data_IF_368744530095
#
_entry.id   IF_368744530095
#
_cell.length_a   1.000
_cell.length_b   1.000
_cell.length_c   1.000
_cell.angle_alpha   90.00
_cell.angle_beta   90.00
_cell.angle_gamma   90.00
#
_symmetry.space_group_name_H-M   'P 1'
#
loop_
_entity.id
_entity.type
_entity.pdbx_description
1 polymer ?
#
# COMPACT_ATOMS: atom_id res chain seq x y z
N UNK A 1 -33.17 25.66 -3.60
CA UNK A 1 -32.35 24.71 -2.79
C UNK A 1 -32.67 23.25 -2.68
N UNK A 2 -31.75 22.42 -3.06
CA UNK A 2 -31.65 21.08 -3.45
C UNK A 2 -32.10 20.63 -1.82
N UNK A 3 -32.92 19.54 -1.37
CA UNK A 3 -32.81 18.93 0.13
C UNK A 3 -31.29 18.67 0.23
N UNK A 4 -30.64 18.88 1.43
CA UNK A 4 -29.41 18.11 1.69
C UNK A 4 -30.01 16.37 2.40
N UNK A 5 -29.25 15.70 1.51
CA UNK A 5 -29.75 14.09 2.09
C UNK A 5 -28.66 13.65 2.87
N UNK A 6 -29.10 13.28 4.41
CA UNK A 6 -27.94 12.69 5.54
C UNK A 6 -27.25 11.39 4.98
N UNK A 7 -26.31 10.81 4.67
CA UNK A 7 -25.92 9.57 4.64
C UNK A 7 -25.77 8.95 6.11
N UNK A 8 -26.56 8.09 6.32
CA UNK A 8 -26.22 7.35 7.60
C UNK A 8 -25.44 5.78 7.41
N UNK A 9 -24.50 5.75 8.08
CA UNK A 9 -23.64 4.44 8.54
C UNK A 9 -24.29 3.35 9.36
N UNK A 10 -24.12 2.35 9.65
CA UNK A 10 -24.39 1.29 10.29
C UNK A 10 -23.60 1.34 11.45
N UNK A 11 -23.69 1.23 12.91
CA UNK A 11 -22.66 1.12 14.04
C UNK A 11 -21.36 0.12 13.85
N UNK A 12 -19.68 0.53 14.08
CA UNK A 12 -19.06 -0.34 13.66
C UNK A 12 -18.41 -0.41 12.29
N UNK A 13 -18.96 0.30 11.58
CA UNK A 13 -18.63 0.77 10.01
C UNK A 13 -16.94 0.72 9.77
N UNK A 14 -16.07 -0.03 9.56
CA UNK A 14 -15.14 0.26 8.70
C UNK A 14 -14.58 1.47 8.24
N UNK A 15 -14.42 2.01 8.06
CA UNK A 15 -13.77 3.76 8.10
C UNK A 15 -11.82 3.34 7.91
N UNK A 16 -10.94 3.16 6.69
CA UNK A 16 -9.78 2.82 6.47
C UNK A 16 -8.96 3.01 5.15
N UNK A 17 -7.52 3.01 5.22
CA UNK A 17 -6.69 3.38 4.22
C UNK A 17 -6.49 1.89 3.50
N UNK A 18 -5.83 1.90 2.06
CA UNK A 18 -5.07 0.43 1.87
C UNK A 18 -4.02 1.26 1.69
N UNK A 19 -3.15 0.22 1.19
CA UNK A 19 -1.85 0.17 1.14
C UNK A 19 -1.37 -1.34 -0.02
N UNK A 20 -0.30 -1.01 -0.56
CA UNK A 20 0.01 -2.46 -1.34
C UNK A 20 1.61 -2.62 -1.50
N UNK A 21 2.10 -3.55 -0.64
CA UNK A 21 3.39 -4.08 -1.09
C UNK A 21 4.53 -3.02 -1.82
N UNK A 22 4.28 -3.27 -3.06
CA UNK A 22 5.09 -2.98 -4.59
C UNK A 22 4.80 -1.45 -4.67
N UNK A 23 4.08 -1.21 -4.01
CA UNK A 23 4.19 0.45 -4.06
C UNK A 23 4.45 1.71 -2.92
N UNK A 24 4.25 1.02 -1.82
CA UNK A 24 4.67 1.70 -0.61
C UNK A 24 6.66 1.22 -0.06
N UNK A 25 6.49 -0.02 0.06
CA UNK A 25 7.50 -0.85 0.96
C UNK A 25 8.88 -0.45 0.49
N UNK A 26 8.85 -0.16 -1.06
CA UNK A 26 10.43 0.16 -1.84
C UNK A 26 11.11 -0.96 -1.51
N UNK A 27 12.37 -1.21 -1.76
CA UNK A 27 13.27 -2.55 -2.49
C UNK A 27 12.44 -3.74 -3.31
N UNK A 28 11.66 -3.79 -3.48
CA UNK A 28 10.98 -5.09 -4.18
C UNK A 28 11.63 -5.56 -5.46
N UNK A 29 12.66 -6.05 -5.61
CA UNK A 29 13.19 -6.40 -6.71
C UNK A 29 12.77 -7.69 -7.29
N UNK A 30 11.62 -8.39 -7.05
CA UNK A 30 12.05 -9.85 -7.58
C UNK A 30 10.62 -10.30 -7.59
N UNK A 31 9.75 -9.07 -8.63
CA UNK A 31 8.41 -9.28 -8.55
C UNK A 31 8.19 -8.64 -10.49
N UNK A 32 7.04 -9.16 -10.45
CA UNK A 32 6.96 -9.00 -12.16
C UNK A 32 6.36 -7.68 -12.78
N UNK A 33 6.31 -6.61 -11.07
CA UNK A 33 6.00 -5.29 -11.74
C UNK A 33 7.56 -4.68 -11.50
N UNK A 34 8.32 -5.31 -10.74
CA UNK A 34 9.72 -4.50 -11.07
C UNK A 34 10.67 -4.88 -12.62
N UNK A 35 10.32 -6.11 -12.66
CA UNK A 35 10.23 -6.29 -14.81
C UNK A 35 9.95 -5.83 -15.08
N UNK A 36 8.80 -5.03 -14.98
CA UNK A 36 7.45 -4.53 -15.97
C UNK A 36 8.40 -2.91 -15.82
N UNK A 37 8.94 -2.46 -14.98
CA UNK A 37 9.42 -1.20 -14.84
C UNK A 37 10.61 -1.32 -15.47
N UNK A 38 11.55 -2.01 -15.80
CA UNK A 38 12.59 -2.15 -16.15
C UNK A 38 12.90 -2.24 -17.31
N UNK A 39 11.50 -2.55 -18.36
CA UNK A 39 11.21 -2.65 -19.65
C UNK A 39 10.74 -0.90 -19.88
N UNK A 40 11.15 -0.19 -19.20
CA UNK A 40 10.33 1.25 -19.59
C UNK A 40 8.84 1.38 -19.64
N UNK A 41 8.22 0.52 -19.14
CA UNK A 41 7.04 0.70 -19.46
C UNK A 41 5.79 0.98 -18.59
N UNK A 42 6.59 1.99 -17.55
CA UNK A 42 6.15 3.23 -16.62
C UNK A 42 6.10 4.20 -17.18
N UNK A 43 4.77 5.18 -17.28
CA UNK A 43 4.79 6.69 -17.90
C UNK A 43 5.63 7.68 -17.83
N UNK A 44 6.07 7.59 -17.01
CA UNK A 44 7.13 8.54 -16.03
C UNK A 44 8.38 8.13 -16.29
N UNK A 45 8.76 6.74 -16.75
CA UNK A 45 9.71 6.29 -16.57
C UNK A 45 10.09 5.65 -15.38
N UNK A 46 9.58 5.99 -14.44
CA UNK A 46 10.31 5.92 -13.07
C UNK A 46 10.27 4.59 -12.32
N UNK A 47 11.01 3.93 -11.22
CA UNK A 47 10.99 3.07 -10.63
C UNK A 47 10.32 3.25 -9.30
N UNK A 48 10.01 2.04 -8.89
CA UNK A 48 9.23 1.83 -7.17
C UNK A 48 10.60 2.30 -6.28
N UNK A 49 12.03 1.80 -6.85
CA UNK A 49 12.65 2.36 -5.90
C UNK A 49 12.69 1.89 -4.41
N UNK A 50 12.62 3.17 -3.37
CA UNK A 50 12.27 3.17 -1.86
C UNK A 50 11.11 3.38 -2.19
N UNK A 51 10.42 3.98 -3.01
CA UNK A 51 8.63 3.85 -2.76
C UNK A 51 8.70 5.42 -1.59
N UNK A 52 7.41 5.19 -0.78
CA UNK A 52 7.27 5.72 0.74
C UNK A 52 8.52 5.28 1.48
N UNK A 53 9.38 4.44 1.48
CA UNK A 53 10.32 3.91 2.61
C UNK A 53 9.54 3.38 3.43
N UNK A 54 8.41 2.69 3.49
CA UNK A 54 7.75 2.20 4.64
C UNK A 54 8.57 1.36 5.37
N UNK A 55 9.48 0.51 4.91
CA UNK A 55 10.21 -0.36 6.08
C UNK A 55 11.03 0.44 7.45
N UNK A 56 11.35 1.79 7.28
CA UNK A 56 11.62 2.81 7.92
C UNK A 56 10.46 4.01 8.31
N UNK A 57 9.01 3.92 8.05
CA UNK A 57 8.08 4.58 8.26
C UNK A 57 6.76 4.01 8.87
N UNK A 58 6.67 2.57 9.02
CA UNK A 58 5.59 1.91 9.20
C UNK A 58 4.80 2.49 10.07
N UNK A 59 5.92 2.59 11.25
CA UNK A 59 5.07 3.17 12.83
C UNK A 59 4.63 4.31 12.94
N UNK A 60 5.26 5.40 11.79
CA UNK A 60 5.07 6.81 11.99
C UNK A 60 3.59 6.71 10.96
N UNK A 61 3.04 5.76 10.07
CA UNK A 61 2.72 6.34 8.83
C UNK A 61 1.04 4.92 9.95
N UNK A 62 1.05 4.29 10.52
CA UNK A 62 0.38 4.01 11.65
C UNK A 62 -0.23 4.89 12.70
N UNK A 63 0.49 5.51 13.71
CA UNK A 63 0.52 6.57 14.27
C UNK A 63 -0.48 7.72 13.34
N UNK A 64 0.17 8.00 12.24
CA UNK A 64 -1.09 9.36 11.60
C UNK A 64 -2.23 8.33 10.89
N UNK A 65 -2.54 7.04 10.42
CA UNK A 65 -3.51 5.87 10.57
C UNK A 65 -5.16 6.49 11.86
N UNK A 66 -4.25 6.23 12.68
CA UNK A 66 -4.92 6.43 13.81
C UNK A 66 -5.21 8.10 14.17
N UNK A 67 -4.37 8.96 14.07
CA UNK A 67 -4.54 10.35 14.01
C UNK A 67 -5.60 11.06 13.10
N UNK A 68 -5.95 9.75 11.85
CA UNK A 68 -7.25 10.20 11.06
C UNK A 68 -8.05 9.48 10.88
N UNK A 69 -8.10 8.96 12.18
CA UNK A 69 -9.61 8.35 13.00
C UNK A 69 -9.85 7.16 11.97
N UNK A 70 -8.71 6.23 11.38
CA UNK A 70 -9.11 5.33 10.52
C UNK A 70 -9.24 3.80 11.66
N UNK A 71 -9.95 2.89 11.59
CA UNK A 71 -10.92 2.07 12.34
C UNK A 71 -10.19 0.53 11.36
N UNK A 72 -9.84 0.56 10.43
CA UNK A 72 -9.17 -0.63 9.30
C UNK A 72 -7.86 -0.25 8.79
N UNK A 73 -6.96 -1.00 8.63
CA UNK A 73 -5.73 -0.69 7.24
C UNK A 73 -5.75 -1.99 6.99
N UNK A 74 -5.87 -1.86 5.40
CA UNK A 74 -5.86 -2.99 4.55
C UNK A 74 -4.08 -3.21 4.09
N UNK A 75 -3.92 -3.81 4.21
CA UNK A 75 -2.29 -4.24 3.72
C UNK A 75 -2.32 -5.16 2.87
N UNK A 76 -1.06 -5.47 1.40
CA UNK A 76 -0.31 -6.51 0.98
C UNK A 76 0.82 -7.02 2.00
N UNK A 77 0.97 -8.43 1.42
CA UNK A 77 2.64 -8.92 2.10
C UNK A 77 3.03 -8.81 0.25
N UNK A 78 4.31 -8.60 0.07
CA UNK A 78 5.35 -8.45 -1.47
C UNK A 78 5.44 -10.34 -1.22
N UNK A 79 5.22 -11.22 -1.86
CA UNK A 79 5.00 -12.36 -2.06
C UNK A 79 6.73 -12.56 -2.12
N UNK A 80 7.51 -12.06 -2.83
CA UNK A 80 8.30 -11.86 -3.41
C UNK A 80 9.82 -12.00 -2.54
N UNK A 81 9.49 -11.23 -1.35
CA UNK A 81 9.66 -11.15 0.04
C UNK A 81 10.05 -12.12 1.09
N UNK A 82 8.71 -12.89 0.95
CA UNK A 82 8.66 -14.30 1.67
C UNK A 82 8.77 -15.40 0.93
N UNK A 83 8.56 -15.34 -0.15
CA UNK A 83 8.94 -16.81 -1.45
C UNK A 83 9.75 -15.88 -2.13
N UNK A 84 11.46 -15.94 -2.03
CA UNK A 84 12.29 -15.40 -3.36
C UNK A 84 12.28 -16.14 -4.28
N UNK A 85 12.41 -17.55 -3.69
CA UNK A 85 12.52 -18.71 -4.79
C UNK A 85 11.54 -19.78 -4.62
N UNK A 86 11.20 -20.57 -5.91
CA UNK A 86 10.53 -21.63 -5.54
C UNK A 86 11.04 -22.64 -4.51
N UNK A 87 10.62 -22.38 -3.28
CA UNK A 87 10.19 -23.41 -2.14
C UNK A 87 11.21 -22.64 -0.92
N UNK A 88 11.40 -21.79 -1.21
CA UNK A 88 12.91 -20.97 -0.56
C UNK A 88 11.88 -20.00 0.45
N UNK A 89 11.53 -19.85 1.98
CA UNK A 89 10.80 -19.28 2.80
C UNK A 89 11.65 -18.59 3.50
#
# INVERSE_FOLDING_TARGET
MAKQRVLRFPEGFLWGTASSSHQCEGGNTNNQWYRWEQQGRILTGESSGIANNWWVAAERDFELAEQMENNALRLSLEWSRIEPAEGHY
#
